data_IF_254682190248
#
_entry.id   IF_254682190248
#
_cell.length_a   1.000
_cell.length_b   1.000
_cell.length_c   1.000
_cell.angle_alpha   90.00
_cell.angle_beta   90.00
_cell.angle_gamma   90.00
#
_symmetry.space_group_name_H-M   'P 1'
#
loop_
_entity.id
_entity.type
_entity.pdbx_description
1 polymer ?
#
# COMPACT_ATOMS: atom_id res chain seq x y z
N UNK A 1 8.25 -30.64 -32.30
CA UNK A 1 8.10 -29.27 -31.73
C UNK A 1 7.41 -28.03 -32.24
N UNK A 2 6.10 -27.60 -31.95
CA UNK A 2 5.17 -27.33 -33.02
C UNK A 2 5.13 -25.91 -32.61
N UNK A 3 5.28 -24.93 -33.89
CA UNK A 3 5.33 -23.73 -34.02
C UNK A 3 4.29 -22.65 -32.69
N UNK A 4 4.88 -21.90 -32.55
CA UNK A 4 4.57 -21.20 -31.37
C UNK A 4 3.25 -19.91 -32.55
N UNK A 5 1.80 -20.08 -32.16
CA UNK A 5 1.20 -18.62 -33.24
C UNK A 5 1.91 -17.67 -33.02
N UNK A 6 2.19 -17.12 -34.03
CA UNK A 6 2.53 -15.64 -33.55
C UNK A 6 0.98 -14.58 -34.01
N UNK A 7 0.81 -14.18 -32.71
CA UNK A 7 -0.66 -13.20 -32.72
C UNK A 7 -0.92 -11.97 -33.44
N UNK A 8 -1.12 -11.78 -34.91
CA UNK A 8 -0.97 -10.05 -35.08
C UNK A 8 -1.55 -9.46 -34.16
N UNK A 9 -0.98 -8.39 -34.06
CA UNK A 9 -1.60 -7.31 -33.26
C UNK A 9 -2.44 -6.14 -34.30
N UNK A 10 -3.07 -6.81 -34.96
CA UNK A 10 -3.94 -5.22 -36.25
C UNK A 10 -5.44 -6.28 -36.34
N UNK A 11 -6.30 -6.67 -35.48
CA UNK A 11 -6.97 -6.63 -35.97
C UNK A 11 -8.39 -5.46 -35.77
N UNK A 12 -7.92 -4.63 -36.84
CA UNK A 12 -8.67 -3.68 -37.52
C UNK A 12 -10.39 -3.59 -37.70
N UNK A 13 -11.06 -3.95 -36.87
CA UNK A 13 -12.71 -3.37 -36.73
C UNK A 13 -12.96 -2.15 -37.58
N UNK A 14 -13.77 -2.04 -38.57
CA UNK A 14 -14.53 -0.72 -38.83
C UNK A 14 -15.31 -0.72 -37.71
N UNK A 15 -15.22 0.55 -36.93
CA UNK A 15 -15.96 0.99 -35.79
C UNK A 15 -15.75 2.06 -35.12
N UNK A 16 -16.21 3.26 -34.52
CA UNK A 16 -15.64 4.03 -33.75
C UNK A 16 -14.55 3.40 -32.56
N UNK A 17 -12.85 3.92 -32.82
CA UNK A 17 -12.34 3.48 -31.78
C UNK A 17 -12.20 3.82 -30.71
N UNK A 18 -12.86 3.67 -29.78
CA UNK A 18 -12.98 3.99 -28.37
C UNK A 18 -11.94 2.97 -28.10
N UNK A 19 -10.54 3.00 -28.81
CA UNK A 19 -9.59 1.92 -27.84
C UNK A 19 -9.71 2.50 -26.75
N UNK A 20 -10.30 1.05 -26.16
CA UNK A 20 -10.98 0.69 -24.12
C UNK A 20 -8.97 1.43 -24.05
N UNK A 21 -8.93 2.50 -23.14
CA UNK A 21 -7.75 2.95 -22.52
C UNK A 21 -7.77 1.78 -21.73
N UNK A 22 -6.84 0.72 -21.84
CA UNK A 22 -6.76 -0.04 -20.79
C UNK A 22 -6.38 0.61 -19.49
N UNK A 23 -6.95 0.70 -18.33
CA UNK A 23 -6.46 1.11 -17.26
C UNK A 23 -5.35 0.12 -16.76
N UNK A 24 -4.34 1.27 -16.89
CA UNK A 24 -2.80 0.52 -16.19
C UNK A 24 -2.46 1.41 -15.06
N UNK A 25 -2.32 -0.11 -14.13
CA UNK A 25 -1.86 0.61 -12.72
C UNK A 25 -0.13 0.77 -12.42
N UNK A 26 -0.22 2.00 -11.72
CA UNK A 26 1.27 1.73 -11.58
C UNK A 26 1.51 1.45 -10.27
N UNK A 27 2.02 0.20 -9.84
CA UNK A 27 2.20 -0.16 -8.52
C UNK A 27 3.79 0.52 -8.22
N UNK A 28 3.96 0.68 -7.65
CA UNK A 28 5.50 1.20 -6.95
C UNK A 28 5.93 0.20 -5.33
N UNK A 29 6.78 -0.53 -5.72
CA UNK A 29 7.41 -1.47 -4.78
C UNK A 29 8.79 -1.20 -4.41
N UNK A 30 8.89 -0.84 -2.84
CA UNK A 30 10.47 -0.61 -2.33
C UNK A 30 11.25 -1.94 -2.75
N UNK A 31 12.72 -2.38 -2.82
CA UNK A 31 13.14 -3.33 -3.31
C UNK A 31 14.09 -3.95 -2.34
N UNK A 32 14.43 -3.19 -1.38
CA UNK A 32 14.43 -3.78 0.12
C UNK A 32 13.80 -4.07 1.20
N UNK A 33 12.42 -3.78 1.19
CA UNK A 33 11.70 -4.08 2.10
C UNK A 33 10.50 -5.26 1.75
N UNK A 34 10.18 -4.76 0.16
CA UNK A 34 8.88 -4.86 -0.46
C UNK A 34 7.55 -4.65 -0.14
N UNK A 35 7.71 -3.47 0.21
CA UNK A 35 6.34 -2.59 0.65
C UNK A 35 5.45 -2.00 -0.69
N UNK A 36 4.73 -1.69 -0.98
CA UNK A 36 3.81 -0.80 -1.60
C UNK A 36 4.08 0.26 -0.82
N UNK A 37 4.73 0.87 -2.07
CA UNK A 37 4.86 2.76 -1.75
C UNK A 37 4.35 3.84 -2.62
N UNK A 38 3.78 2.90 -3.91
CA UNK A 38 3.36 3.88 -4.66
C UNK A 38 1.72 3.53 -5.15
N UNK A 39 0.65 3.56 -5.67
CA UNK A 39 -0.64 3.01 -6.01
C UNK A 39 -1.21 4.25 -6.75
N UNK A 40 -0.89 4.01 -8.18
CA UNK A 40 -1.83 4.92 -9.14
C UNK A 40 -2.58 5.11 -10.16
N UNK A 41 -3.22 5.20 -10.83
CA UNK A 41 -3.52 4.91 -12.51
C UNK A 41 -3.06 5.61 -13.33
N UNK A 42 -2.43 4.84 -14.38
CA UNK A 42 -1.90 5.57 -15.36
C UNK A 42 -2.77 6.74 -16.18
N UNK A 43 -3.98 6.49 -15.94
CA UNK A 43 -5.25 7.34 -16.63
C UNK A 43 -5.44 8.64 -15.66
N UNK A 44 -4.57 8.57 -14.88
CA UNK A 44 -4.57 10.18 -13.80
C UNK A 44 -3.23 10.96 -14.24
N UNK A 45 -2.45 10.53 -15.48
CA UNK A 45 -1.39 11.10 -15.37
C UNK A 45 -1.79 11.81 -17.09
N UNK A 46 -1.00 12.38 -17.94
CA UNK A 46 -1.26 12.90 -19.07
C UNK A 46 0.55 12.11 -19.62
N UNK A 47 1.27 13.62 -19.63
CA UNK A 47 2.66 13.16 -19.70
C UNK A 47 3.65 12.99 -19.02
N UNK A 48 3.43 13.73 -18.11
CA UNK A 48 4.61 13.53 -16.80
C UNK A 48 4.00 12.72 -15.52
N UNK A 49 4.76 11.66 -15.02
CA UNK A 49 4.43 11.59 -13.96
C UNK A 49 5.60 11.94 -12.57
N UNK A 50 4.78 12.71 -11.82
CA UNK A 50 5.27 13.41 -10.27
C UNK A 50 5.83 12.29 -9.62
N UNK A 51 6.98 12.25 -8.73
CA UNK A 51 6.73 11.84 -7.85
C UNK A 51 7.77 11.98 -6.58
N UNK A 52 7.04 12.59 -5.25
CA UNK A 52 7.47 13.06 -4.37
C UNK A 52 8.75 12.88 -3.64
N UNK A 53 9.22 14.16 -3.97
CA UNK A 53 10.95 13.84 -3.20
C UNK A 53 11.20 13.39 -1.45
N UNK A 54 9.75 13.33 -1.17
CA UNK A 54 9.56 12.47 0.46
C UNK A 54 9.79 11.33 0.03
N UNK A 55 9.19 10.54 -0.91
CA UNK A 55 9.06 8.97 -1.20
C UNK A 55 10.66 8.52 -1.57
N UNK A 56 11.45 9.34 -2.04
CA UNK A 56 12.49 9.29 -2.80
C UNK A 56 13.78 8.89 -1.81
N UNK A 57 13.33 9.95 -0.82
CA UNK A 57 14.30 10.39 0.27
C UNK A 57 13.88 9.05 1.03
N UNK A 58 12.77 8.40 2.12
CA UNK A 58 12.51 6.94 2.81
C UNK A 58 13.13 6.17 1.69
N UNK A 59 12.68 5.75 0.89
CA UNK A 59 13.15 4.47 -0.53
C UNK A 59 14.18 4.74 -1.15
N UNK A 60 14.78 4.63 -1.19
CA UNK A 60 16.37 4.83 -2.03
C UNK A 60 16.35 4.17 -3.21
N UNK A 61 15.78 2.86 -3.23
CA UNK A 61 15.31 1.81 -3.79
C UNK A 61 14.32 1.64 -4.31
N UNK A 62 13.17 1.76 -5.34
CA UNK A 62 12.50 1.71 -5.96
C UNK A 62 11.96 1.33 -7.46
N UNK A 63 11.27 0.08 -7.38
CA UNK A 63 10.46 -0.20 -8.92
C UNK A 63 9.03 -0.24 -9.13
N UNK A 64 8.96 0.37 -10.35
CA UNK A 64 7.13 0.33 -10.64
C UNK A 64 7.45 0.22 -11.52
N UNK A 65 6.35 -0.82 -11.51
CA UNK A 65 5.45 -1.81 -12.36
C UNK A 65 4.40 -1.43 -12.94
N UNK A 66 4.24 -1.31 -14.82
CA UNK A 66 2.98 -0.54 -15.18
C UNK A 66 2.19 -2.29 -15.84
N UNK A 67 2.57 -3.10 -15.33
CA UNK A 67 2.40 -4.43 -15.99
C UNK A 67 1.39 -5.37 -15.04
N UNK A 68 1.39 -5.19 -13.92
CA UNK A 68 0.71 -5.94 -13.05
C UNK A 68 -0.96 -5.62 -13.05
N UNK A 69 -1.31 -6.65 -12.58
CA UNK A 69 -2.68 -6.56 -12.58
C UNK A 69 -3.40 -7.05 -10.76
N UNK A 70 -4.22 -6.55 -10.26
CA UNK A 70 -4.84 -6.68 -8.97
C UNK A 70 -5.48 -7.84 -9.05
N UNK A 71 -5.20 -8.75 -8.46
CA UNK A 71 -5.70 -10.24 -7.76
C UNK A 71 -7.28 -9.84 -7.28
N UNK A 72 -7.25 -8.86 -6.39
CA UNK A 72 -8.51 -8.74 -5.50
C UNK A 72 -7.94 -9.24 -3.72
N UNK A 73 -6.82 -10.03 -3.58
CA UNK A 73 -6.43 -10.89 -2.31
C UNK A 73 -6.20 -10.09 -1.38
N UNK A 74 -6.77 -9.56 -1.22
CA UNK A 74 -6.26 -8.32 0.39
C UNK A 74 -6.59 -9.32 2.07
N UNK A 75 -5.08 -9.36 2.90
CA UNK A 75 -5.18 -10.20 4.56
C UNK A 75 -4.83 -8.51 5.26
N UNK A 76 -6.19 -8.24 5.72
CA UNK A 76 -6.21 -6.70 6.99
C UNK A 76 -6.14 -7.08 7.64
N UNK A 77 -6.08 -6.31 8.91
CA UNK A 77 -5.50 -6.72 10.37
C UNK A 77 -7.04 -5.69 10.64
N UNK A 78 -7.59 -6.58 12.17
CA UNK A 78 -8.92 -6.33 12.15
C UNK A 78 -9.27 -4.49 12.95
N UNK A 79 -7.83 -4.00 13.01
CA UNK A 79 -8.13 -2.36 13.53
C UNK A 79 -8.40 -1.55 12.29
N UNK A 80 -7.89 -2.16 10.85
CA UNK A 80 -8.36 -1.29 10.16
C UNK A 80 -9.75 -1.67 9.44
N UNK A 81 -10.05 -2.61 9.86
CA UNK A 81 -11.71 -2.93 9.68
C UNK A 81 -12.79 -2.18 10.89
N UNK A 82 -12.07 -2.12 11.84
CA UNK A 82 -12.93 -1.06 12.63
C UNK A 82 -12.40 0.17 12.65
N UNK A 83 -11.36 0.71 11.53
CA UNK A 83 -11.43 2.24 11.38
C UNK A 83 -12.34 2.62 10.15
N UNK A 84 -12.35 1.21 9.34
CA UNK A 84 -13.67 1.49 8.24
C UNK A 84 -15.01 1.41 8.71
N UNK A 85 -15.50 0.27 9.88
CA UNK A 85 -16.91 0.68 10.16
C UNK A 85 -16.89 2.02 10.94
N UNK A 86 -15.68 2.62 11.33
CA UNK A 86 -15.92 4.31 11.90
C UNK A 86 -16.34 5.13 10.86
N UNK A 87 -14.99 4.89 9.70
CA UNK A 87 -15.14 6.42 8.49
C UNK A 87 -15.63 5.48 7.43
N UNK A 88 -17.13 5.67 7.03
CA UNK A 88 -18.08 5.21 5.86
C UNK A 88 -17.71 6.13 4.53
N UNK A 89 -16.91 6.76 4.49
CA UNK A 89 -16.02 7.26 3.48
C UNK A 89 -15.19 6.46 1.84
N UNK A 90 -15.18 5.28 2.64
CA UNK A 90 -14.30 4.21 1.53
C UNK A 90 -15.78 3.17 1.12
N UNK A 91 -15.31 3.60 -0.57
CA UNK A 91 -16.68 2.53 -1.10
C UNK A 91 -15.91 1.51 -2.25
N UNK A 92 -14.62 1.87 -2.36
CA UNK A 92 -13.49 0.70 -2.37
C UNK A 92 -12.29 0.52 -1.90
N UNK A 93 -12.14 -0.74 -1.82
CA UNK A 93 -10.05 -1.22 -0.90
C UNK A 93 -9.44 -0.68 -2.15
N UNK A 94 -9.65 -0.96 -3.14
CA UNK A 94 -8.48 -0.63 -4.46
C UNK A 94 -7.72 0.92 -4.70
N UNK A 95 -9.32 1.59 -4.87
CA UNK A 95 -9.09 2.77 -5.59
C UNK A 95 -9.07 4.25 -4.24
N UNK A 96 -9.58 3.20 -3.08
CA UNK A 96 -9.83 4.53 -2.05
C UNK A 96 -8.69 4.33 -0.82
N UNK A 97 -9.04 3.06 -0.53
CA UNK A 97 -8.48 2.46 1.09
C UNK A 97 -7.27 2.50 0.71
N UNK A 98 -6.48 1.43 -0.35
CA UNK A 98 -5.05 1.12 -0.30
C UNK A 98 -4.16 2.77 -0.76
N UNK A 99 -4.50 3.81 -1.64
CA UNK A 99 -3.90 4.92 -1.67
C UNK A 99 -3.81 5.45 -0.40
N UNK A 100 -4.59 5.55 0.22
CA UNK A 100 -4.83 6.14 1.64
C UNK A 100 -3.75 5.56 2.63
N UNK A 101 -4.03 4.50 2.88
CA UNK A 101 -3.07 3.57 3.58
C UNK A 101 -1.73 4.05 3.48
N UNK A 102 -1.29 3.52 1.91
CA UNK A 102 0.07 3.94 1.20
C UNK A 102 0.27 5.22 1.76
N UNK A 103 -0.40 6.37 1.13
CA UNK A 103 -0.25 7.42 1.58
C UNK A 103 0.31 7.90 3.39
N UNK A 104 -0.55 7.31 3.83
CA UNK A 104 -0.59 7.15 5.58
C UNK A 104 0.92 6.42 6.21
N UNK A 105 1.16 5.59 5.22
CA UNK A 105 2.81 4.80 5.83
C UNK A 105 3.50 5.84 5.64
N UNK A 106 3.66 7.01 4.28
CA UNK A 106 4.53 7.83 4.21
C UNK A 106 4.69 8.86 5.06
N UNK A 107 3.62 9.25 5.76
CA UNK A 107 2.95 10.23 6.60
C UNK A 107 3.82 9.64 7.89
N UNK A 108 4.34 10.82 8.98
CA UNK A 108 4.80 10.95 9.65
C UNK A 108 3.22 10.89 11.23
N UNK A 109 3.01 9.80 11.92
CA UNK A 109 2.39 10.18 13.08
C UNK A 109 2.72 11.49 13.94
N UNK A 110 1.58 12.71 14.09
CA UNK A 110 2.03 13.85 14.53
C UNK A 110 1.65 13.09 16.29
N UNK A 111 2.98 13.47 17.05
CA UNK A 111 3.16 13.37 18.41
C UNK A 111 2.68 14.75 18.86
N UNK A 112 1.87 14.77 19.71
CA UNK A 112 1.51 15.68 19.76
C UNK A 112 2.31 16.81 21.61
N UNK A 113 2.80 17.36 20.24
CA UNK A 113 3.69 18.60 21.38
C UNK A 113 2.80 19.20 21.86
N UNK A 114 2.50 19.41 23.15
CA UNK A 114 1.75 20.16 24.06
C UNK A 114 2.30 21.41 24.08
N UNK A 115 2.32 22.36 22.86
CA UNK A 115 3.13 23.70 23.08
C UNK A 115 1.91 24.38 22.51
N UNK A 116 0.89 25.15 23.60
CA UNK A 116 0.56 26.37 23.37
C UNK A 116 0.90 27.27 22.43
N UNK A 117 0.26 27.62 21.17
CA UNK A 117 0.54 29.08 20.41
C UNK A 117 1.09 28.83 18.91
N UNK A 118 0.18 28.29 17.76
CA UNK A 118 0.13 29.12 16.70
C UNK A 118 -0.45 28.64 15.49
N UNK A 119 -1.92 29.77 15.00
CA UNK A 119 -2.59 29.34 13.79
C UNK A 119 -3.30 28.65 13.89
N UNK A 120 -4.74 28.54 13.79
CA UNK A 120 -6.07 28.20 12.85
C UNK A 120 -5.54 27.52 11.54
N UNK A 121 -5.42 25.90 11.75
CA UNK A 121 -5.82 25.80 10.37
C UNK A 121 -6.85 24.63 11.17
N UNK A 122 -8.11 24.47 10.67
CA UNK A 122 -9.27 23.48 10.84
C UNK A 122 -8.60 22.04 10.40
N UNK A 123 -7.26 21.71 10.24
CA UNK A 123 -7.32 20.29 9.88
C UNK A 123 -7.95 19.46 10.94
N UNK A 124 -8.93 18.66 10.39
CA UNK A 124 -9.81 18.02 10.84
C UNK A 124 -9.14 16.28 11.73
N UNK A 125 -9.25 17.02 12.94
CA UNK A 125 -8.46 16.04 14.01
C UNK A 125 -9.72 14.89 13.94
N UNK A 126 -10.74 14.82 13.06
CA UNK A 126 -11.34 13.82 13.20
C UNK A 126 -10.51 12.76 12.79
N UNK A 127 -9.88 11.52 13.89
CA UNK A 127 -9.90 10.75 13.19
C UNK A 127 -9.12 9.33 12.37
N UNK A 128 -7.83 10.33 12.38
CA UNK A 128 -6.66 9.56 11.50
C UNK A 128 -6.74 8.21 11.97
N UNK A 129 -6.09 7.23 11.11
CA UNK A 129 -5.88 5.83 11.00
C UNK A 129 -5.05 5.40 12.22
N UNK A 130 -3.99 6.08 12.63
CA UNK A 130 -3.31 6.19 13.80
C UNK A 130 -3.83 6.01 15.09
N UNK A 131 -5.04 6.48 14.99
CA UNK A 131 -5.32 6.48 16.39
C UNK A 131 -6.08 4.40 16.80
N UNK A 132 -6.70 4.22 15.52
CA UNK A 132 -6.70 2.36 15.25
C UNK A 132 -5.56 1.69 15.40
N UNK A 133 -4.55 1.96 14.91
CA UNK A 133 -2.69 1.60 15.09
C UNK A 133 -2.43 1.47 16.41
N UNK A 134 -2.90 2.26 16.97
CA UNK A 134 -2.61 1.61 19.05
C UNK A 134 -2.41 0.29 18.97
N UNK A 135 -1.59 -0.11 19.80
CA UNK A 135 -1.26 -1.63 20.07
C UNK A 135 -2.47 -1.62 21.58
N UNK A 136 -3.24 -2.25 21.84
CA UNK A 136 -3.49 -2.74 23.06
C UNK A 136 -2.43 -3.02 24.17
N UNK A 137 -2.70 -2.57 25.42
CA UNK A 137 -1.52 -3.13 26.11
C UNK A 137 -1.43 -4.61 26.73
N UNK A 138 -2.48 -5.17 26.49
CA UNK A 138 -2.36 -6.81 26.12
C UNK A 138 -1.54 -7.44 25.25
N UNK A 139 -2.20 -6.54 23.97
CA UNK A 139 -0.90 -7.36 22.84
C UNK A 139 0.56 -6.69 23.01
N UNK A 140 1.04 -5.88 23.24
CA UNK A 140 2.54 -5.02 23.68
C UNK A 140 2.55 -5.83 24.89
N UNK A 141 2.52 -6.40 25.93
CA UNK A 141 2.15 -7.47 26.82
C UNK A 141 2.74 -9.11 26.50
N UNK A 142 1.79 -9.45 25.79
CA UNK A 142 2.01 -10.41 24.70
C UNK A 142 3.48 -10.27 24.15
N UNK A 143 3.59 -9.28 23.45
CA UNK A 143 4.31 -9.45 22.33
C UNK A 143 5.86 -9.07 23.18
N UNK A 144 6.05 -8.22 24.42
CA UNK A 144 6.65 -8.72 25.73
C UNK A 144 7.41 -9.86 26.54
N UNK A 145 6.22 -10.48 26.64
CA UNK A 145 5.96 -11.31 27.29
C UNK A 145 6.21 -12.82 26.17
N UNK A 146 6.24 -13.04 25.02
CA UNK A 146 6.76 -13.99 24.27
C UNK A 146 8.07 -14.61 24.16
N UNK A 147 8.65 -14.62 25.17
CA UNK A 147 10.20 -15.77 24.51
C UNK A 147 9.21 -16.32 23.97
N UNK A 148 8.05 -16.92 23.27
CA UNK A 148 7.79 -17.89 22.83
C UNK A 148 8.32 -17.73 20.98
N UNK A 149 7.78 -16.38 20.71
CA UNK A 149 8.71 -15.87 19.32
C UNK A 149 10.02 -16.58 18.73
N UNK A 150 10.76 -16.00 19.66
CA UNK A 150 12.19 -16.38 20.08
C UNK A 150 12.25 -17.63 19.27
N UNK A 151 11.93 -18.61 20.34
CA UNK A 151 11.99 -20.05 20.01
C UNK A 151 11.54 -20.70 18.82
N UNK A 152 10.20 -20.06 18.05
CA UNK A 152 9.51 -20.38 17.05
C UNK A 152 10.80 -20.41 16.06
N UNK A 153 11.38 -19.06 15.85
CA UNK A 153 11.77 -18.11 14.92
C UNK A 153 13.40 -19.32 15.13
N UNK A 154 13.60 -19.54 16.02
CA UNK A 154 15.42 -20.38 16.28
C UNK A 154 14.77 -21.70 15.47
N UNK A 155 13.77 -22.45 15.86
CA UNK A 155 13.20 -23.51 15.15
C UNK A 155 12.76 -23.64 14.23
N UNK A 156 12.39 -22.78 13.60
CA UNK A 156 12.09 -22.44 12.02
C UNK A 156 13.51 -22.25 11.54
N UNK A 157 14.21 -21.59 11.77
CA UNK A 157 15.49 -20.98 11.25
C UNK A 157 16.61 -22.57 11.16
N UNK A 158 16.32 -23.24 12.03
CA UNK A 158 16.76 -24.51 12.51
C UNK A 158 16.72 -25.75 11.70
N UNK A 159 15.37 -25.80 11.04
CA UNK A 159 14.88 -26.74 10.50
C UNK A 159 15.12 -26.48 9.10
N UNK A 160 15.45 -24.81 8.93
CA UNK A 160 15.50 -24.75 7.06
C UNK A 160 17.37 -24.86 7.29
N UNK A 161 18.17 -24.75 8.29
CA UNK A 161 19.52 -25.46 7.74
C UNK A 161 19.52 -26.48 7.99
N UNK A 162 19.14 -27.54 7.85
CA UNK A 162 19.02 -29.21 7.78
C UNK A 162 18.62 -29.42 6.92
N UNK A 163 17.96 -29.47 5.59
CA UNK A 163 17.84 -29.22 4.40
C UNK A 163 18.43 -28.56 3.35
#
# INVERSE_FOLDING_TARGET
MLPVPNVPDDFVTPGPKSKQKLETDLIGIDNNTGRLVLLASASDFEETFNISQRLLRKHTSLTVHSRLMDAHLYVINKWVLDFLVFNKNFTTLKDELLPYIVSKQLSRPKQSVDDRNTSMVQVDVKEDIFRFAAEKPLDELIRKMSAFSMIIALIWKMHIMET
#
